data_IF_819568141332
#
_entry.id   IF_819568141332
#
_cell.length_a   1.000
_cell.length_b   1.000
_cell.length_c   1.000
_cell.angle_alpha   90.00
_cell.angle_beta   90.00
_cell.angle_gamma   90.00
#
_symmetry.space_group_name_H-M   'P 1'
#
loop_
_entity.id
_entity.type
_entity.pdbx_description
1 polymer ?
#
# COMPACT_ATOMS: atom_id res chain seq x y z
N UNK A 1 54.26 31.88 -47.71
CA UNK A 1 55.11 30.25 -48.10
C UNK A 1 53.71 29.53 -47.67
N UNK A 2 52.95 28.71 -48.27
CA UNK A 2 53.11 28.11 -50.00
C UNK A 2 53.43 26.50 -49.78
N UNK A 3 51.91 26.28 -50.37
CA UNK A 3 51.60 25.11 -50.95
C UNK A 3 51.57 23.81 -50.06
N UNK A 4 50.14 23.43 -49.67
CA UNK A 4 49.18 22.83 -50.93
C UNK A 4 49.94 21.08 -51.15
N UNK A 5 49.53 19.96 -50.76
CA UNK A 5 48.96 19.13 -52.00
C UNK A 5 48.15 18.00 -51.32
N UNK A 6 46.36 17.43 -51.75
CA UNK A 6 46.11 16.00 -51.44
C UNK A 6 46.64 15.03 -52.27
N UNK A 7 46.41 13.95 -51.48
CA UNK A 7 46.17 12.68 -51.84
C UNK A 7 45.54 11.90 -51.15
N UNK A 8 44.07 11.20 -52.28
CA UNK A 8 44.02 10.29 -52.18
C UNK A 8 44.29 8.38 -52.28
N UNK A 9 43.12 7.71 -51.76
CA UNK A 9 43.52 6.17 -52.49
C UNK A 9 44.71 5.79 -51.57
N UNK A 10 43.83 4.00 -51.36
CA UNK A 10 42.79 3.44 -51.41
C UNK A 10 43.37 1.78 -50.70
N UNK A 11 42.09 1.18 -49.71
CA UNK A 11 41.80 0.11 -49.96
C UNK A 11 42.54 -1.32 -49.91
N UNK A 12 42.01 -2.23 -49.41
CA UNK A 12 42.34 -3.43 -49.82
C UNK A 12 43.53 -4.13 -48.25
N UNK A 13 43.06 -5.52 -47.59
CA UNK A 13 41.88 -6.14 -47.65
C UNK A 13 42.12 -7.90 -46.82
N UNK A 14 41.60 -8.14 -46.06
CA UNK A 14 41.62 -10.04 -45.68
C UNK A 14 40.50 -10.44 -45.03
N UNK A 15 39.37 -10.98 -45.89
CA UNK A 15 38.38 -11.67 -45.28
C UNK A 15 38.28 -13.03 -45.24
N UNK A 16 37.56 -13.65 -44.66
CA UNK A 16 37.39 -15.18 -45.17
C UNK A 16 37.49 -16.14 -43.77
N UNK A 17 37.25 -17.22 -43.67
CA UNK A 17 35.79 -17.58 -44.26
C UNK A 17 35.44 -18.12 -42.22
N UNK A 18 33.92 -18.27 -42.33
CA UNK A 18 33.16 -19.11 -42.75
C UNK A 18 32.81 -20.66 -42.49
N UNK A 19 31.61 -21.11 -42.64
CA UNK A 19 31.48 -22.53 -42.96
C UNK A 19 32.01 -23.44 -41.84
N UNK A 20 30.73 -24.59 -41.66
CA UNK A 20 29.71 -24.86 -42.07
C UNK A 20 28.98 -25.90 -40.53
N UNK A 21 27.45 -26.13 -40.22
CA UNK A 21 26.64 -26.73 -40.80
C UNK A 21 26.58 -28.30 -40.25
N UNK A 22 25.36 -28.73 -40.34
CA UNK A 22 24.87 -29.68 -39.81
C UNK A 22 25.26 -31.13 -39.22
N UNK A 23 24.02 -31.93 -39.17
CA UNK A 23 22.50 -31.99 -39.25
C UNK A 23 22.48 -34.04 -38.48
N UNK A 24 21.79 -34.21 -38.30
CA UNK A 24 20.79 -35.74 -38.51
C UNK A 24 21.45 -36.32 -37.42
N UNK A 25 20.79 -37.78 -37.27
CA UNK A 25 19.24 -38.24 -36.89
C UNK A 25 19.29 -39.20 -36.53
N UNK A 26 18.50 -39.72 -35.36
CA UNK A 26 16.79 -40.30 -35.52
C UNK A 26 17.17 -41.92 -35.53
N UNK A 27 16.33 -42.19 -34.80
CA UNK A 27 15.83 -44.00 -34.86
C UNK A 27 16.04 -44.98 -33.79
N UNK A 28 15.46 -45.09 -33.10
CA UNK A 28 14.18 -45.70 -33.63
C UNK A 28 14.13 -47.49 -32.23
N UNK A 29 12.50 -47.66 -32.40
CA UNK A 29 11.76 -48.86 -31.85
C UNK A 29 12.36 -49.74 -30.80
N UNK A 30 12.27 -50.91 -30.72
CA UNK A 30 11.09 -51.83 -29.81
C UNK A 30 10.76 -52.58 -29.36
N UNK A 31 9.71 -53.19 -29.03
CA UNK A 31 9.94 -54.90 -28.16
C UNK A 31 10.09 -55.19 -27.41
N UNK A 32 10.06 -55.84 -26.63
CA UNK A 32 8.67 -56.83 -26.15
C UNK A 32 8.88 -57.19 -24.53
N UNK A 33 7.86 -57.07 -23.69
CA UNK A 33 6.91 -58.65 -23.72
C UNK A 33 7.18 -59.41 -22.57
N UNK A 34 7.07 -60.08 -21.61
CA UNK A 34 6.63 -61.28 -20.39
C UNK A 34 6.91 -60.28 -19.33
N UNK A 35 5.93 -61.14 -18.40
CA UNK A 35 4.95 -61.78 -18.12
C UNK A 35 4.46 -61.90 -16.45
N UNK A 36 3.17 -61.69 -15.91
CA UNK A 36 2.99 -62.73 -14.63
C UNK A 36 1.63 -62.30 -15.05
N UNK A 37 0.73 -63.02 -14.66
CA UNK A 37 -0.34 -63.09 -14.59
C UNK A 37 -1.56 -63.66 -13.23
N UNK A 38 -2.49 -63.12 -12.77
CA UNK A 38 -3.37 -63.35 -11.72
C UNK A 38 -4.41 -62.30 -11.71
N UNK A 39 -5.41 -62.10 -12.27
CA UNK A 39 -6.65 -63.29 -12.19
C UNK A 39 -7.84 -62.95 -10.93
N UNK A 40 -8.60 -62.55 -11.47
CA UNK A 40 -9.93 -62.84 -10.85
C UNK A 40 -11.43 -62.13 -11.78
N UNK A 41 -11.83 -63.07 -12.08
CA UNK A 41 -13.48 -62.10 -12.80
C UNK A 41 -13.99 -62.40 -11.96
N UNK A 42 -15.22 -61.37 -11.69
CA UNK A 42 -16.51 -61.79 -11.77
C UNK A 42 -17.19 -60.14 -11.89
N UNK A 43 -18.60 -60.54 -12.62
CA UNK A 43 -19.83 -60.05 -11.72
C UNK A 43 -20.13 -58.33 -12.35
N UNK A 44 -20.21 -58.75 -13.53
CA UNK A 44 -21.14 -57.33 -14.47
C UNK A 44 -22.39 -57.29 -13.88
N UNK A 45 -23.19 -56.91 -12.84
CA UNK A 45 -25.00 -56.57 -12.81
C UNK A 45 -24.47 -55.86 -11.71
N UNK A 46 -25.00 -54.74 -11.78
CA UNK A 46 -25.86 -53.72 -10.50
C UNK A 46 -25.57 -52.38 -11.12
N UNK A 47 -25.76 -51.58 -12.45
CA UNK A 47 -25.81 -50.15 -12.56
C UNK A 47 -26.96 -49.70 -13.65
N UNK A 48 -28.23 -50.23 -12.85
CA UNK A 48 -29.68 -49.74 -12.95
C UNK A 48 -30.78 -49.56 -12.05
N UNK A 49 -30.12 -49.61 -10.79
CA UNK A 49 -31.15 -49.30 -9.85
C UNK A 49 -30.66 -47.71 -9.25
N UNK A 50 -29.40 -47.30 -8.70
CA UNK A 50 -29.48 -46.04 -8.76
C UNK A 50 -29.56 -44.60 -9.43
N UNK A 51 -30.09 -44.43 -10.28
CA UNK A 51 -30.45 -43.98 -11.79
C UNK A 51 -31.82 -43.38 -11.64
N UNK A 52 -32.57 -44.19 -10.86
CA UNK A 52 -34.15 -43.62 -10.60
C UNK A 52 -34.04 -42.88 -9.50
N UNK A 53 -33.75 -43.26 -7.87
CA UNK A 53 -34.15 -42.52 -6.75
C UNK A 53 -32.91 -41.27 -6.78
N UNK A 54 -31.98 -40.92 -7.64
CA UNK A 54 -31.18 -39.33 -7.50
C UNK A 54 -32.00 -38.52 -8.59
N UNK A 55 -32.81 -38.72 -9.35
CA UNK A 55 -34.18 -37.93 -9.95
C UNK A 55 -35.14 -37.73 -9.37
N UNK A 56 -35.98 -38.54 -8.69
CA UNK A 56 -36.79 -38.27 -7.24
C UNK A 56 -36.75 -37.32 -6.15
N UNK A 57 -35.55 -37.38 -5.47
CA UNK A 57 -34.57 -36.62 -5.01
C UNK A 57 -34.54 -35.43 -5.57
N UNK A 58 -33.69 -35.32 -6.29
CA UNK A 58 -33.41 -34.01 -6.63
C UNK A 58 -34.70 -33.02 -7.19
N UNK A 59 -36.17 -33.68 -7.22
CA UNK A 59 -37.30 -33.02 -7.47
C UNK A 59 -38.07 -32.74 -6.85
N UNK A 60 -37.92 -33.25 -5.66
CA UNK A 60 -38.68 -33.07 -4.35
C UNK A 60 -37.95 -31.63 -3.60
N UNK A 61 -36.44 -32.16 -3.73
CA UNK A 61 -35.73 -30.73 -3.17
C UNK A 61 -35.22 -29.33 -3.70
N UNK A 62 -35.73 -29.53 -5.29
CA UNK A 62 -35.93 -28.60 -5.80
C UNK A 62 -37.44 -28.02 -6.36
N UNK A 63 -38.52 -28.69 -5.58
CA UNK A 63 -39.99 -27.99 -5.26
C UNK A 63 -39.99 -27.47 -3.76
N UNK A 64 -39.28 -28.44 -2.77
CA UNK A 64 -38.99 -27.75 -1.01
C UNK A 64 -38.31 -26.00 -1.55
N UNK A 65 -37.40 -25.95 -2.35
CA UNK A 65 -36.47 -24.87 -2.02
C UNK A 65 -37.73 -23.79 -3.02
N UNK A 66 -38.22 -24.46 -4.33
CA UNK A 66 -38.88 -23.81 -5.13
C UNK A 66 -40.33 -22.65 -4.31
N UNK A 67 -40.82 -23.47 -3.57
CA UNK A 67 -42.04 -23.63 -2.59
C UNK A 67 -41.27 -22.49 -1.08
N UNK A 68 -40.15 -22.42 -0.60
CA UNK A 68 -39.28 -21.75 0.30
C UNK A 68 -38.95 -20.51 -0.29
N UNK A 69 -38.73 -20.37 -1.83
CA UNK A 69 -38.14 -19.15 -2.78
C UNK A 69 -39.77 -18.60 -2.68
N UNK A 70 -40.99 -19.46 -3.20
CA UNK A 70 -42.02 -18.60 -3.53
C UNK A 70 -42.83 -18.28 -1.83
N UNK A 71 -42.55 -18.69 -0.94
CA UNK A 71 -42.52 -18.23 0.47
C UNK A 71 -41.71 -17.14 1.18
N UNK A 72 -40.74 -17.02 1.54
CA UNK A 72 -39.92 -15.88 1.25
C UNK A 72 -40.28 -14.80 0.40
N UNK A 73 -40.77 -14.90 -0.85
CA UNK A 73 -40.89 -13.85 -1.98
C UNK A 73 -42.38 -13.36 -1.38
N UNK A 74 -42.80 -14.33 -0.93
CA UNK A 74 -44.28 -13.68 -0.56
C UNK A 74 -44.47 -12.82 0.75
N UNK A 75 -43.38 -13.35 1.70
CA UNK A 75 -43.69 -12.60 2.97
C UNK A 75 -42.85 -11.69 2.85
N UNK A 76 -42.23 -10.45 1.49
CA UNK A 76 -41.87 -9.36 1.77
C UNK A 76 -42.59 -8.50 0.47
N UNK A 77 -43.34 -9.08 -0.04
CA UNK A 77 -44.41 -8.49 -1.43
C UNK A 77 -44.95 -7.24 -0.72
N UNK A 78 -45.05 -7.15 0.55
CA UNK A 78 -46.08 -5.74 1.60
C UNK A 78 -45.28 -5.00 2.16
N UNK A 79 -43.73 -5.35 1.85
CA UNK A 79 -43.22 -4.07 3.36
C UNK A 79 -42.77 -3.15 2.58
N UNK A 80 -43.11 -1.89 2.79
CA UNK A 80 -42.93 -0.58 2.50
C UNK A 80 -41.26 -0.06 2.29
N UNK A 81 -40.78 0.05 0.93
CA UNK A 81 -39.52 0.62 0.47
C UNK A 81 -39.03 1.68 2.14
N UNK A 82 -40.05 2.56 2.09
CA UNK A 82 -39.73 3.88 3.34
C UNK A 82 -39.75 3.42 4.71
N UNK A 83 -40.39 2.29 5.30
CA UNK A 83 -40.64 1.90 5.78
C UNK A 83 -38.90 1.05 6.51
N UNK A 84 -38.70 0.47 5.55
CA UNK A 84 -37.11 -0.58 5.68
C UNK A 84 -36.33 0.71 5.75
N UNK A 85 -36.17 1.55 4.53
CA UNK A 85 -35.44 2.35 5.40
C UNK A 85 -35.56 3.60 6.73
N UNK A 86 -36.75 3.62 6.70
CA UNK A 86 -36.82 4.56 8.33
C UNK A 86 -36.15 3.86 9.19
N UNK A 87 -36.65 2.33 9.56
CA UNK A 87 -36.16 1.67 10.24
C UNK A 87 -35.08 1.20 10.26
N UNK A 88 -34.20 1.06 9.25
CA UNK A 88 -32.43 0.87 9.11
C UNK A 88 -31.42 1.99 9.61
N UNK A 89 -32.09 3.56 9.18
CA UNK A 89 -31.90 4.55 9.52
C UNK A 89 -31.87 4.94 11.43
N UNK A 90 -32.84 4.68 11.84
CA UNK A 90 -33.40 4.81 13.32
C UNK A 90 -32.45 3.73 13.42
N UNK A 91 -32.22 2.65 13.41
CA UNK A 91 -31.08 1.19 14.06
C UNK A 91 -29.71 1.33 13.83
N UNK A 92 -28.93 2.47 13.06
CA UNK A 92 -28.05 2.52 12.19
C UNK A 92 -27.35 3.26 13.82
N UNK A 93 -25.94 3.00 13.75
CA UNK A 93 -25.35 3.56 14.98
C UNK A 93 -24.66 4.79 13.79
N UNK A 94 -25.06 6.24 14.07
CA UNK A 94 -24.78 7.71 13.28
C UNK A 94 -23.70 8.24 14.27
N UNK A 95 -24.06 7.82 15.89
CA UNK A 95 -22.40 8.93 16.45
C UNK A 95 -20.67 8.91 15.94
N UNK A 96 -20.67 10.14 15.29
CA UNK A 96 -19.35 10.54 14.79
C UNK A 96 -18.25 10.68 15.78
N UNK A 97 -19.21 10.81 16.83
CA UNK A 97 -17.65 11.19 17.93
C UNK A 97 -16.64 10.25 18.04
N UNK A 98 -15.10 10.52 17.57
CA UNK A 98 -14.09 9.64 17.61
C UNK A 98 -14.12 8.33 18.59
N UNK A 99 -13.88 8.46 20.05
CA UNK A 99 -14.42 7.41 20.96
C UNK A 99 -15.63 6.74 20.94
N UNK A 100 -16.51 7.10 21.04
CA UNK A 100 -18.09 6.35 20.83
C UNK A 100 -17.68 6.04 19.79
N UNK A 101 -17.66 6.39 18.53
CA UNK A 101 -17.97 5.39 17.14
C UNK A 101 -16.53 4.32 17.60
N UNK A 102 -15.49 4.09 18.11
CA UNK A 102 -14.73 3.45 17.74
C UNK A 102 -14.78 2.18 18.64
N UNK A 103 -15.34 2.76 20.18
CA UNK A 103 -15.37 1.66 20.98
C UNK A 103 -16.66 0.41 20.62
N UNK A 104 -17.91 1.33 19.74
CA UNK A 104 -18.93 0.66 18.93
C UNK A 104 -18.60 -0.15 17.92
N UNK A 105 -17.52 0.14 16.90
CA UNK A 105 -17.13 -0.80 16.12
C UNK A 105 -16.20 -1.44 16.62
N UNK A 106 -14.89 -1.32 17.40
CA UNK A 106 -13.73 -1.98 18.00
C UNK A 106 -14.72 -3.62 18.22
N UNK A 107 -15.52 -4.41 18.95
CA UNK A 107 -15.55 -5.90 18.63
C UNK A 107 -15.94 -6.25 17.72
N UNK A 108 -16.36 -5.78 16.43
CA UNK A 108 -16.50 -6.11 15.09
C UNK A 108 -15.66 -6.52 14.05
N UNK A 109 -14.98 -5.16 14.55
CA UNK A 109 -13.63 -5.09 13.96
C UNK A 109 -12.52 -6.40 14.54
N UNK A 110 -12.33 -6.87 15.16
CA UNK A 110 -11.35 -7.64 16.18
C UNK A 110 -12.48 -9.27 15.67
N UNK A 111 -13.49 -9.14 15.20
CA UNK A 111 -13.62 -10.57 14.45
C UNK A 111 -13.33 -10.89 13.33
N UNK A 112 -12.90 -9.41 12.85
CA UNK A 112 -12.13 -9.81 11.33
C UNK A 112 -10.95 -10.31 11.41
N UNK A 113 -10.28 -12.13 10.52
CA UNK A 113 -9.10 -12.26 10.80
C UNK A 113 -7.91 -11.59 10.69
N UNK A 114 -6.51 -11.01 11.60
CA UNK A 114 -5.91 -10.76 11.42
C UNK A 114 -4.94 -10.92 10.38
N UNK A 115 -4.88 -12.63 9.83
CA UNK A 115 -4.01 -13.43 8.60
C UNK A 115 -4.31 -12.92 7.89
N UNK A 116 -3.27 -12.23 6.84
CA UNK A 116 -3.47 -11.91 5.72
C UNK A 116 -4.36 -10.68 5.50
N UNK A 117 -4.05 -10.07 6.28
CA UNK A 117 -4.95 -8.47 6.59
C UNK A 117 -4.18 -8.17 5.88
N UNK A 118 -4.76 -6.78 4.40
CA UNK A 118 -3.79 -5.79 4.62
C UNK A 118 -3.56 -4.33 5.17
N UNK A 119 -2.18 -4.02 5.07
CA UNK A 119 -1.97 -2.91 5.44
C UNK A 119 -2.56 -1.72 4.98
N UNK A 120 -3.53 -1.12 5.68
CA UNK A 120 -4.09 -0.10 5.24
C UNK A 120 -3.04 1.29 5.29
N UNK A 121 -3.12 1.95 4.13
CA UNK A 121 -2.31 3.28 3.52
C UNK A 121 -3.24 4.26 2.80
N UNK A 122 -4.70 4.09 2.97
CA UNK A 122 -5.63 5.55 2.46
C UNK A 122 -5.54 6.51 3.76
N UNK A 123 -6.21 7.43 3.59
CA UNK A 123 -6.30 8.50 4.46
C UNK A 123 -8.24 8.39 4.66
N UNK A 124 -8.22 7.83 5.78
CA UNK A 124 -9.31 7.96 6.78
C UNK A 124 -10.72 9.61 6.12
N UNK A 125 -10.17 10.02 6.51
CA UNK A 125 -10.59 11.82 6.44
C UNK A 125 -11.58 11.94 4.96
N UNK A 126 -10.16 11.64 4.03
CA UNK A 126 -10.96 11.59 2.23
C UNK A 126 -11.89 10.49 2.26
N UNK A 127 -11.45 8.95 2.55
CA UNK A 127 -12.50 8.03 3.14
C UNK A 127 -13.87 8.44 3.24
N UNK A 128 -13.99 9.49 4.80
CA UNK A 128 -15.78 9.77 4.86
C UNK A 128 -15.96 10.69 3.95
N UNK A 129 -15.52 11.85 3.74
CA UNK A 129 -16.15 12.67 2.20
C UNK A 129 -16.47 11.76 1.04
N UNK A 130 -15.85 10.93 0.57
CA UNK A 130 -16.21 10.61 -0.42
C UNK A 130 -17.85 9.18 -0.05
N UNK A 131 -17.87 8.45 1.05
CA UNK A 131 -18.58 7.99 1.55
C UNK A 131 -19.84 8.62 1.56
N UNK A 132 -19.96 10.13 2.54
CA UNK A 132 -20.63 10.79 2.52
C UNK A 132 -21.61 11.32 1.39
N UNK A 133 -20.43 11.42 0.04
CA UNK A 133 -20.78 11.83 -1.08
C UNK A 133 -21.89 11.07 -1.86
N UNK A 134 -21.25 9.67 -1.59
CA UNK A 134 -22.07 8.61 -2.13
C UNK A 134 -23.28 8.11 -1.40
N UNK A 135 -23.11 8.53 -0.30
CA UNK A 135 -24.60 8.47 0.66
C UNK A 135 -25.62 9.31 0.16
N UNK A 136 -25.36 10.43 -0.29
CA UNK A 136 -26.51 11.95 -0.61
C UNK A 136 -26.20 11.48 -1.96
N UNK A 137 -25.51 10.71 -2.76
CA UNK A 137 -26.04 10.47 -3.94
C UNK A 137 -26.68 9.89 -4.64
N UNK A 138 -26.97 8.59 -3.64
CA UNK A 138 -28.01 7.25 -3.54
C UNK A 138 -29.18 7.40 -2.58
N UNK A 139 -29.64 8.73 -2.07
CA UNK A 139 -30.68 9.16 -1.02
C UNK A 139 -31.88 8.98 -2.32
N UNK A 140 -31.75 9.58 -2.78
CA UNK A 140 -32.76 9.54 -4.47
C UNK A 140 -33.26 8.44 -4.91
N UNK A 141 -32.02 7.52 -4.68
CA UNK A 141 -32.68 6.35 -5.26
C UNK A 141 -32.70 4.95 -4.49
N UNK A 142 -32.70 5.43 -3.37
CA UNK A 142 -32.85 3.90 -2.49
C UNK A 142 -34.35 3.86 -2.39
N UNK A 143 -35.58 3.96 -2.36
CA UNK A 143 -36.67 3.35 -2.71
C UNK A 143 -36.27 2.34 -4.13
N UNK A 144 -36.29 2.82 -4.73
CA UNK A 144 -36.02 1.85 -6.26
C UNK A 144 -34.93 0.57 -5.13
N UNK A 145 -33.31 0.53 -5.26
CA UNK A 145 -32.59 0.10 -4.83
C UNK A 145 -33.56 -1.04 -3.71
N UNK A 146 -33.79 -0.57 -2.86
CA UNK A 146 -34.37 -1.52 -1.55
C UNK A 146 -35.85 -2.32 -2.30
N UNK A 147 -36.17 -1.79 -2.91
CA UNK A 147 -37.10 -2.48 -4.05
C UNK A 147 -36.53 -3.79 -4.77
N UNK A 148 -35.49 -3.77 -5.29
CA UNK A 148 -35.03 -4.63 -6.18
C UNK A 148 -34.05 -5.14 -5.58
N UNK A 149 -33.38 -4.99 -4.49
CA UNK A 149 -32.68 -6.29 -3.84
C UNK A 149 -33.72 -6.99 -2.59
N UNK A 150 -33.13 -8.42 -2.55
CA UNK A 150 -33.46 -9.00 -1.59
C UNK A 150 -33.30 -8.92 -0.39
N UNK A 151 -32.40 -8.71 -0.19
CA UNK A 151 -31.45 -8.58 1.50
C UNK A 151 -30.40 -6.74 1.52
N UNK A 152 -31.04 -6.11 1.62
CA UNK A 152 -30.63 -5.36 1.35
C UNK A 152 -29.94 -4.53 2.96
N UNK A 153 -28.75 -4.40 3.07
CA UNK A 153 -27.79 -4.37 3.96
C UNK A 153 -27.72 -3.01 4.49
N UNK A 154 -29.17 -2.31 4.61
CA UNK A 154 -29.11 -0.77 5.13
C UNK A 154 -28.51 -0.42 6.23
N UNK A 155 -28.86 -0.95 7.30
CA UNK A 155 -28.16 -0.63 8.38
C UNK A 155 -26.22 -0.36 8.25
N UNK A 156 -25.79 -1.60 7.60
CA UNK A 156 -24.28 -1.40 8.03
C UNK A 156 -23.92 -0.18 6.91
N UNK A 157 -24.53 -0.24 5.58
CA UNK A 157 -24.39 1.31 5.06
C UNK A 157 -24.33 2.45 5.55
N UNK A 158 -25.97 2.84 6.41
CA UNK A 158 -25.87 4.21 7.09
C UNK A 158 -24.77 4.39 8.01
N UNK A 159 -24.28 3.12 8.81
CA UNK A 159 -23.26 3.38 9.48
C UNK A 159 -22.09 3.58 9.55
N UNK A 160 -21.78 3.34 7.87
CA UNK A 160 -20.20 3.76 7.23
C UNK A 160 -19.50 5.08 7.85
N UNK A 161 -20.13 6.16 7.78
CA UNK A 161 -19.55 7.60 8.42
C UNK A 161 -19.24 7.18 9.73
N UNK A 162 -19.66 6.50 10.31
CA UNK A 162 -19.33 6.67 11.69
C UNK A 162 -18.38 5.63 11.88
N UNK A 163 -18.60 4.56 11.08
CA UNK A 163 -17.40 3.43 10.91
C UNK A 163 -16.13 3.92 10.35
N UNK A 164 -15.86 4.99 9.52
CA UNK A 164 -14.95 5.48 8.95
C UNK A 164 -13.98 6.63 10.32
N UNK A 165 -15.16 6.78 10.91
CA UNK A 165 -14.66 7.78 12.19
C UNK A 165 -14.20 6.62 13.19
N UNK A 166 -14.55 6.03 13.71
CA UNK A 166 -13.67 4.74 14.41
C UNK A 166 -12.05 4.53 13.50
N UNK A 167 -11.74 4.38 12.34
CA UNK A 167 -11.10 3.92 11.65
C UNK A 167 -10.11 5.09 11.93
N UNK A 168 -10.76 6.29 11.20
CA UNK A 168 -9.63 7.55 11.75
C UNK A 168 -9.13 7.84 13.51
N UNK A 169 -9.60 7.63 14.25
CA UNK A 169 -9.51 7.38 15.66
C UNK A 169 -8.47 6.39 15.64
N UNK A 170 -8.66 5.40 15.28
CA UNK A 170 -7.74 3.97 15.63
C UNK A 170 -6.05 3.95 14.43
N UNK A 171 -6.12 5.28 13.34
CA UNK A 171 -4.90 5.34 12.61
C UNK A 171 -4.37 5.98 13.37
N UNK A 172 -4.80 7.36 13.70
CA UNK A 172 -4.36 8.21 14.06
C UNK A 172 -3.38 7.41 16.26
N UNK A 173 -3.87 6.48 16.41
CA UNK A 173 -3.39 5.75 17.52
C UNK A 173 -2.28 4.68 17.20
N UNK A 174 -1.86 4.38 15.85
CA UNK A 174 -0.41 3.78 15.54
C UNK A 174 0.54 4.34 15.55
N UNK A 175 1.36 4.35 16.39
CA UNK A 175 2.74 5.45 16.27
C UNK A 175 3.31 5.52 15.01
N UNK A 176 3.46 6.55 14.73
CA UNK A 176 4.39 7.43 13.74
C UNK A 176 4.86 6.33 12.78
N UNK A 177 4.46 6.05 11.58
CA UNK A 177 5.22 4.81 10.98
C UNK A 177 6.97 5.47 10.91
N UNK A 178 7.27 4.60 10.97
CA UNK A 178 8.68 4.94 10.54
C UNK A 178 9.03 5.07 9.57
N UNK A 179 9.63 6.36 8.83
CA UNK A 179 9.97 6.71 7.50
C UNK A 179 10.60 5.76 6.88
N UNK A 180 9.88 4.95 5.55
CA UNK A 180 10.43 3.83 5.02
C UNK A 180 11.97 4.27 4.61
N UNK A 181 12.17 3.25 3.63
CA UNK A 181 14.07 3.64 3.45
C UNK A 181 13.68 4.43 2.23
N UNK A 182 12.82 4.62 0.64
CA UNK A 182 11.80 5.75 -0.13
C UNK A 182 12.02 7.19 0.39
N UNK A 183 11.29 7.47 1.68
CA UNK A 183 11.40 8.73 2.34
C UNK A 183 12.57 9.54 3.20
N UNK A 184 13.17 8.54 3.77
CA UNK A 184 14.77 8.60 4.01
C UNK A 184 15.54 9.10 2.86
N UNK A 185 15.66 8.50 1.66
CA UNK A 185 16.08 8.92 0.99
C UNK A 185 16.07 10.08 -0.35
N UNK A 186 14.65 10.02 -0.44
CA UNK A 186 13.67 11.27 -0.33
C UNK A 186 14.59 12.77 0.33
N UNK A 187 14.34 12.72 1.59
CA UNK A 187 14.90 13.59 1.93
C UNK A 187 16.53 13.81 2.15
N UNK A 188 16.88 12.56 1.71
CA UNK A 188 18.37 13.33 2.10
C UNK A 188 18.53 13.27 0.32
N UNK A 189 18.24 12.98 -0.55
CA UNK A 189 18.02 14.20 -1.75
C UNK A 189 17.74 15.28 -1.71
N UNK A 190 16.59 15.67 -1.13
CA UNK A 190 16.34 17.28 -0.71
C UNK A 190 17.17 17.92 -0.24
N UNK A 191 18.01 17.41 0.91
CA UNK A 191 18.90 18.37 1.58
C UNK A 191 20.19 18.34 1.40
N UNK A 192 20.13 17.16 0.14
CA UNK A 192 21.68 17.09 -0.26
C UNK A 192 22.22 18.08 -1.08
N UNK A 193 21.45 18.99 -2.00
CA UNK A 193 22.31 20.03 -2.96
C UNK A 193 22.17 21.71 -2.15
N UNK A 194 21.76 21.50 -1.12
CA UNK A 194 21.71 22.84 0.15
C UNK A 194 23.20 22.20 1.09
N UNK A 195 23.44 21.08 1.25
CA UNK A 195 24.39 20.72 2.22
C UNK A 195 25.66 21.00 1.21
N UNK A 196 25.58 20.48 0.25
CA UNK A 196 27.15 20.38 -0.61
C UNK A 196 27.28 22.09 -0.58
N UNK A 197 26.39 22.88 -1.31
CA UNK A 197 26.29 24.51 -1.52
C UNK A 197 27.02 25.47 -0.28
N UNK A 198 26.59 24.66 1.33
CA UNK A 198 26.38 25.00 2.67
C UNK A 198 27.65 25.03 3.08
N UNK A 199 28.24 23.72 2.56
CA UNK A 199 30.02 23.77 2.63
C UNK A 199 30.89 24.02 1.98
N UNK A 200 31.02 24.08 1.18
CA UNK A 200 31.64 24.90 -0.03
C UNK A 200 32.05 26.33 0.63
N UNK A 201 30.94 26.81 0.98
CA UNK A 201 30.62 28.44 1.66
C UNK A 201 31.31 28.59 3.30
N UNK A 202 31.21 27.53 3.64
CA UNK A 202 31.98 26.90 4.94
C UNK A 202 33.43 27.13 4.74
N UNK A 203 33.64 26.13 3.90
CA UNK A 203 34.84 26.08 3.63
C UNK A 203 35.86 26.78 3.11
N UNK A 204 35.00 28.01 2.18
CA UNK A 204 35.49 29.30 1.66
C UNK A 204 36.23 30.10 3.25
N UNK A 205 34.71 30.37 3.84
CA UNK A 205 34.68 31.33 4.84
C UNK A 205 35.28 31.12 5.67
N UNK A 206 36.01 29.89 6.42
CA UNK A 206 37.08 28.95 7.38
C UNK A 206 38.44 28.78 6.74
N UNK A 207 38.45 29.70 6.15
CA UNK A 207 40.25 29.67 5.60
C UNK A 207 40.78 30.83 6.00
N UNK A 208 41.80 30.30 6.36
CA UNK A 208 42.79 30.88 7.42
C UNK A 208 42.86 32.61 7.30
N UNK A 209 43.12 32.70 5.65
CA UNK A 209 43.09 34.35 5.49
C UNK A 209 41.58 35.19 5.79
N UNK A 210 40.34 34.39 5.96
CA UNK A 210 39.25 35.04 5.99
C UNK A 210 38.90 34.82 7.58
N UNK A 211 38.75 33.38 8.14
CA UNK A 211 38.97 33.38 9.60
C UNK A 211 37.72 33.57 10.18
N UNK A 212 36.47 33.47 9.41
CA UNK A 212 34.83 34.03 10.36
C UNK A 212 34.74 32.90 11.20
N UNK A 213 35.05 30.96 10.48
CA UNK A 213 34.66 30.38 11.48
C UNK A 213 35.83 29.10 12.00
N UNK A 214 36.12 28.33 12.69
CA UNK A 214 36.81 27.36 12.69
C UNK A 214 36.86 26.05 11.56
N UNK A 215 37.67 26.33 10.88
CA UNK A 215 37.79 25.15 9.73
C UNK A 215 37.75 23.84 10.22
N UNK A 216 38.57 23.62 11.34
CA UNK A 216 38.33 22.10 11.68
C UNK A 216 36.95 21.67 11.85
N UNK A 217 35.93 22.91 12.39
CA UNK A 217 34.70 22.17 12.25
C UNK A 217 33.82 21.66 11.49
N UNK A 218 34.41 22.64 9.88
CA UNK A 218 33.78 22.41 8.91
C UNK A 218 34.42 21.29 8.46
N UNK A 219 35.97 20.77 8.51
CA UNK A 219 36.09 19.70 8.23
C UNK A 219 35.50 18.14 8.78
N UNK A 220 34.88 18.57 9.79
CA UNK A 220 34.57 17.20 10.95
C UNK A 220 33.29 17.26 10.15
N UNK A 221 32.47 18.21 9.74
CA UNK A 221 31.12 17.88 9.06
C UNK A 221 31.18 17.53 7.58
N UNK A 222 32.60 17.57 6.94
CA UNK A 222 32.32 17.37 5.64
C UNK A 222 32.80 15.71 5.43
N UNK A 223 33.31 15.63 6.28
CA UNK A 223 34.38 14.04 6.79
C UNK A 223 33.33 13.13 6.65
N UNK A 224 32.02 13.13 6.73
CA UNK A 224 31.23 11.84 6.61
C UNK A 224 30.45 11.64 5.69
N UNK A 225 30.29 10.67 5.76
CA UNK A 225 29.85 9.60 3.64
C UNK A 225 28.60 8.89 4.03
N UNK A 226 28.03 8.27 5.07
CA UNK A 226 26.82 7.47 5.60
C UNK A 226 25.86 8.44 5.57
N UNK A 227 24.42 7.86 5.25
CA UNK A 227 22.96 8.37 5.55
C UNK A 227 23.11 8.75 7.05
N UNK A 228 23.43 8.62 7.89
CA UNK A 228 23.56 9.29 9.38
C UNK A 228 24.30 10.39 9.64
N UNK A 229 25.53 10.13 8.84
CA UNK A 229 26.51 11.42 8.88
C UNK A 229 25.73 12.62 8.15
N UNK A 230 24.96 12.34 7.10
CA UNK A 230 24.45 13.69 6.13
C UNK A 230 23.27 14.16 6.84
N UNK A 231 22.48 12.99 7.91
CA UNK A 231 21.55 13.38 8.64
C UNK A 231 21.58 14.21 9.92
N UNK A 232 23.40 14.43 10.78
CA UNK A 232 23.80 14.78 11.10
C UNK A 232 24.36 16.49 10.40
N UNK A 233 25.31 16.25 9.42
CA UNK A 233 25.52 17.52 8.83
C UNK A 233 24.01 18.24 8.52
N UNK A 234 22.94 17.96 8.22
CA UNK A 234 21.88 18.98 8.09
C UNK A 234 21.18 19.40 9.57
N UNK A 235 21.51 19.06 10.55
CA UNK A 235 21.60 19.97 11.73
C UNK A 235 22.69 20.91 12.50
N UNK A 236 24.02 20.62 11.33
CA UNK A 236 25.39 20.54 12.24
C UNK A 236 25.83 22.27 11.06
N UNK A 237 25.02 21.82 9.82
CA UNK A 237 25.15 23.39 9.42
C UNK A 237 23.86 24.57 9.73
N UNK A 238 22.68 24.53 10.17
CA UNK A 238 21.83 25.71 10.40
C UNK A 238 22.74 25.92 11.98
N UNK A 239 23.27 24.91 12.83
CA UNK A 239 24.26 25.13 13.83
C UNK A 239 25.29 25.94 13.70
N UNK A 240 26.00 26.07 13.00
CA UNK A 240 27.49 26.64 12.43
C UNK A 240 26.68 27.85 12.08
N UNK A 241 25.99 28.42 10.80
CA UNK A 241 25.57 29.70 10.58
C UNK A 241 24.92 30.31 12.05
N UNK A 242 23.40 29.83 12.76
CA UNK A 242 23.43 29.89 13.98
C UNK A 242 24.07 30.74 15.09
N UNK A 243 25.76 29.31 15.47
CA UNK A 243 26.32 29.90 16.36
C UNK A 243 27.44 31.11 15.66
N UNK A 244 28.13 31.11 14.62
CA UNK A 244 28.75 32.21 13.94
C UNK A 244 27.88 33.27 13.30
N UNK A 245 26.66 33.34 13.67
CA UNK A 245 26.05 34.67 12.70
C UNK A 245 26.41 35.96 12.82
N UNK A 246 27.11 36.29 14.20
CA UNK A 246 27.78 37.52 14.03
C UNK A 246 29.19 37.57 13.20
N UNK A 247 29.62 36.54 12.63
CA UNK A 247 30.61 36.62 11.90
C UNK A 247 30.14 36.57 10.28
N UNK A 248 28.94 35.69 10.31
CA UNK A 248 28.65 35.67 8.89
C UNK A 248 27.60 37.28 8.36
N UNK A 249 27.35 37.10 9.43
CA UNK A 249 25.77 38.69 9.27
C UNK A 249 26.18 39.23 8.11
N UNK A 250 25.22 39.13 6.52
CA UNK A 250 24.98 40.11 5.37
C UNK A 250 26.34 38.80 4.25
N UNK A 251 26.79 37.66 4.84
CA UNK A 251 27.98 37.22 4.01
C UNK A 251 27.73 36.35 3.40
N UNK A 252 26.91 35.50 3.69
CA UNK A 252 26.01 34.29 2.85
C UNK A 252 25.17 34.50 2.70
N UNK A 253 24.90 33.68 1.20
CA UNK A 253 23.43 34.21 0.40
C UNK A 253 22.01 33.19 0.57
N UNK A 254 22.23 32.34 1.63
CA UNK A 254 21.57 31.41 2.40
C UNK A 254 20.20 32.03 2.72
N UNK A 255 19.22 31.62 2.54
CA UNK A 255 17.82 32.10 3.10
C UNK A 255 17.36 30.92 4.18
N UNK A 256 16.97 31.61 4.90
CA UNK A 256 16.40 31.48 6.44
C UNK A 256 15.75 30.33 6.21
N UNK A 257 14.41 30.12 5.26
CA UNK A 257 13.51 28.96 4.93
C UNK A 257 14.58 27.68 4.55
N UNK A 258 15.73 27.84 4.13
CA UNK A 258 16.19 26.80 3.35
C UNK A 258 17.32 26.07 4.97
N UNK A 259 18.07 27.10 5.47
CA UNK A 259 18.24 26.58 7.05
C UNK A 259 17.09 25.99 7.93
N UNK A 260 16.16 26.38 8.04
CA UNK A 260 15.15 25.71 8.50
C UNK A 260 14.73 24.62 8.07
N UNK A 261 14.63 24.31 6.63
CA UNK A 261 14.35 23.04 5.90
C UNK A 261 15.17 22.13 6.28
N UNK A 262 16.43 22.72 6.42
CA UNK A 262 18.33 21.27 6.95
C UNK A 262 17.39 21.16 8.01
N UNK A 263 17.55 21.85 8.84
CA UNK A 263 17.28 21.85 10.05
C UNK A 263 16.06 20.55 10.61
N UNK A 264 15.25 20.68 9.67
CA UNK A 264 14.05 20.07 10.07
C UNK A 264 13.98 18.35 9.41
N UNK A 265 15.09 18.28 8.21
CA UNK A 265 15.42 17.32 7.27
C UNK A 265 16.30 16.40 9.04
N UNK A 266 16.97 17.06 9.06
CA UNK A 266 18.25 16.84 10.22
C UNK A 266 17.29 15.87 11.08
N UNK A 267 16.20 17.13 12.07
CA UNK A 267 16.00 16.41 12.67
C UNK A 267 14.89 15.32 12.94
N UNK A 268 13.90 14.93 11.84
CA UNK A 268 13.16 13.86 11.37
C UNK A 268 14.53 12.64 11.20
N UNK A 269 15.27 13.01 10.14
CA UNK A 269 16.35 12.05 10.10
C UNK A 269 17.16 11.39 11.01
N UNK A 270 17.80 11.95 12.28
CA UNK A 270 18.60 11.52 13.07
C UNK A 270 18.17 10.88 13.71
N UNK A 271 16.49 10.73 14.37
CA UNK A 271 15.93 9.78 14.87
C UNK A 271 15.34 8.74 13.57
N UNK A 272 15.64 8.40 13.19
CA UNK A 272 15.04 7.32 12.21
C UNK A 272 15.93 6.51 11.21
N UNK A 273 16.99 7.27 10.62
CA UNK A 273 18.49 6.43 10.33
C UNK A 273 19.10 5.68 10.92
N UNK A 274 18.88 4.41 10.75
CA UNK A 274 19.69 3.40 11.71
C UNK A 274 21.24 3.65 10.98
N UNK A 275 22.24 3.61 12.44
CA UNK A 275 23.65 3.40 12.24
C UNK A 275 23.62 2.04 11.35
N UNK A 276 24.29 1.97 10.09
CA UNK A 276 24.26 1.15 8.89
C UNK A 276 24.51 -0.62 9.61
N UNK A 277 25.45 -0.85 10.93
CA UNK A 277 25.47 -2.20 11.79
C UNK A 277 24.21 -2.74 12.18
N UNK A 278 23.12 -1.75 12.36
CA UNK A 278 21.66 -2.37 13.20
C UNK A 278 21.69 -3.47 12.54
N UNK A 279 20.91 -4.27 13.65
CA UNK A 279 20.25 -5.68 12.93
C UNK A 279 18.86 -4.84 12.39
N UNK A 280 18.44 -5.38 10.62
CA UNK A 280 17.22 -5.09 10.87
C UNK A 280 16.11 -5.64 11.35
N UNK A 281 15.68 -4.91 12.74
CA UNK A 281 14.20 -5.97 13.46
C UNK A 281 13.19 -5.68 12.28
N UNK A 282 12.51 -7.12 12.17
CA UNK A 282 11.70 -7.11 11.40
C UNK A 282 10.28 -6.70 12.33
N UNK A 283 9.41 -5.77 11.25
CA UNK A 283 9.16 -4.72 11.81
C UNK A 283 7.29 -5.91 12.23
N UNK A 284 7.71 -6.21 13.44
CA UNK A 284 6.28 -6.49 13.76
C UNK A 284 4.68 -5.94 13.69
N UNK A 285 3.91 -6.00 13.64
CA UNK A 285 2.77 -5.28 13.50
C UNK A 285 2.20 -5.39 14.88
N UNK A 286 2.15 -4.09 15.33
CA UNK A 286 1.78 -3.83 16.92
C UNK A 286 0.04 -3.77 16.60
N UNK A 287 -0.31 -4.19 17.50
CA UNK A 287 -1.86 -4.51 18.07
C UNK A 287 -2.87 -3.39 17.60
N UNK A 288 -2.12 -2.35 17.79
CA UNK A 288 -2.77 -1.11 17.18
C UNK A 288 -2.90 -0.65 15.99
N UNK A 289 -1.94 -1.42 14.98
CA UNK A 289 -1.39 -1.49 13.77
C UNK A 289 -2.69 -2.62 12.97
N UNK A 290 -2.60 -3.80 13.96
CA UNK A 290 -3.39 -4.91 13.14
C UNK A 290 -5.06 -4.16 13.43
N UNK A 291 -5.49 -3.64 14.37
CA UNK A 291 -6.82 -3.02 14.87
C UNK A 291 -7.26 -2.09 13.69
N UNK A 292 -6.41 -1.02 13.28
CA UNK A 292 -6.55 -0.03 12.30
C UNK A 292 -6.84 -0.72 11.16
N UNK A 293 -6.21 -1.99 10.37
CA UNK A 293 -6.41 -2.66 9.34
C UNK A 293 -7.61 -3.12 9.02
N UNK A 294 -7.96 -4.46 10.47
CA UNK A 294 -9.14 -4.97 10.73
C UNK A 294 -10.52 -3.81 10.72
N UNK A 295 -10.10 -2.59 10.70
CA UNK A 295 -11.64 -1.39 11.09
C UNK A 295 -11.74 -1.43 9.20
N UNK A 296 -10.36 -1.00 8.50
CA UNK A 296 -10.35 -0.57 7.30
C UNK A 296 -10.98 -1.39 6.91
N UNK A 297 -10.53 -3.16 6.95
CA UNK A 297 -11.67 -4.16 6.36
C UNK A 297 -13.04 -4.14 6.88
N UNK A 298 -13.53 -4.17 8.00
CA UNK A 298 -14.84 -3.60 8.00
C UNK A 298 -15.03 -2.30 6.83
N UNK A 299 -14.73 -1.54 7.15
CA UNK A 299 -14.92 -0.38 6.44
C UNK A 299 -15.24 -0.99 4.61
N UNK A 300 -14.21 -1.12 3.92
CA UNK A 300 -14.08 -1.99 2.64
C UNK A 300 -15.20 -2.95 2.74
N UNK A 301 -15.67 -3.79 3.37
CA UNK A 301 -17.10 -4.86 3.48
C UNK A 301 -17.82 -4.00 3.46
N UNK A 302 -18.43 -3.12 4.51
CA UNK A 302 -19.05 -2.08 3.94
C UNK A 302 -19.51 -1.56 3.09
N UNK A 303 -18.26 -0.72 2.22
CA UNK A 303 -18.10 -0.15 1.48
C UNK A 303 -18.98 -0.91 0.16
N UNK A 304 -18.78 -2.27 0.06
CA UNK A 304 -19.38 -2.99 -1.06
C UNK A 304 -20.96 -3.53 -1.15
N UNK A 305 -21.25 -3.53 0.12
CA UNK A 305 -22.56 -2.96 0.74
C UNK A 305 -23.47 -2.02 -0.28
N UNK A 306 -22.30 -0.69 -0.24
CA UNK A 306 -23.06 0.09 -0.72
C UNK A 306 -23.28 0.53 -2.26
N UNK A 307 -21.82 -0.24 -2.78
CA UNK A 307 -21.89 -0.18 -4.32
C UNK A 307 -22.52 -0.91 -5.01
N UNK A 308 -23.67 -2.25 -4.00
CA UNK A 308 -24.39 -3.13 -4.92
C UNK A 308 -25.81 -2.64 -4.63
N UNK A 309 -26.18 -1.17 -4.08
CA UNK A 309 -27.21 -0.51 -4.01
C UNK A 309 -27.26 0.69 -4.84
#
# INVERSE_FOLDING_TARGET
MGGNKDRKSGAKDAKAGKRDGAKDAKAGKRDGAKDAKAGKRDGAKDAKAGKKEAKASNKEAKAGNKEARSARKRDRAGVDPAALIAEARADAFTDEAPERAFAHFRPLAERVPAADLPVFTGQPLLMRANVRAALDALDPHLPAAVSALREPRLKEVFELPALVMALDFSAARVPVATLSAGDIDRMLAEGAPWRELMLSYLEVTSHPLLGLLPRERVAAVRAGSGKLDKARDFVALPGLFAEFSGALAGKHPFPADKLDLLATLGGALVQQVRPGNAVAAVPKRTGESILRDQLAALVAERYDHLQVL
#
